data_IF_865574715842
#
_entry.id   IF_865574715842
#
_cell.length_a   1.000
_cell.length_b   1.000
_cell.length_c   1.000
_cell.angle_alpha   90.00
_cell.angle_beta   90.00
_cell.angle_gamma   90.00
#
_symmetry.space_group_name_H-M   'P 1'
#
loop_
_entity.id
_entity.type
_entity.pdbx_description
1 polymer ?
#
# COMPACT_ATOMS: atom_id res chain seq x y z
N UNK A 1 -54.16 -19.98 23.28
CA UNK A 1 -53.15 -20.51 23.43
C UNK A 1 -52.90 -20.27 21.59
N UNK A 2 -52.04 -18.95 20.96
CA UNK A 2 -51.73 -18.57 19.88
C UNK A 2 -50.67 -20.04 19.96
N UNK A 3 -50.60 -20.70 18.56
CA UNK A 3 -50.09 -21.76 18.27
C UNK A 3 -48.34 -21.38 17.58
N UNK A 4 -47.51 -21.31 18.65
CA UNK A 4 -46.16 -21.06 17.82
C UNK A 4 -45.81 -21.40 16.43
N UNK A 5 -46.23 -20.56 15.26
CA UNK A 5 -45.75 -20.70 14.27
C UNK A 5 -44.25 -21.33 14.07
N UNK A 6 -43.71 -22.64 13.44
CA UNK A 6 -42.98 -22.37 13.29
C UNK A 6 -42.39 -21.47 11.94
N UNK A 7 -41.11 -20.13 12.48
CA UNK A 7 -41.51 -18.82 11.30
C UNK A 7 -40.14 -19.53 10.66
N UNK A 8 -38.80 -20.63 10.64
CA UNK A 8 -38.09 -20.87 10.22
C UNK A 8 -38.40 -22.05 9.59
N UNK A 9 -38.23 -22.27 8.21
CA UNK A 9 -37.87 -23.33 7.47
C UNK A 9 -37.23 -24.66 8.06
N UNK A 10 -37.43 -25.82 7.61
CA UNK A 10 -36.44 -27.40 7.89
C UNK A 10 -35.01 -26.95 7.23
N UNK A 11 -35.16 -26.37 6.08
CA UNK A 11 -33.74 -26.25 4.70
C UNK A 11 -32.90 -25.55 5.90
N UNK A 12 -33.26 -24.22 6.52
CA UNK A 12 -33.05 -23.11 7.26
C UNK A 12 -32.20 -24.13 8.62
N UNK A 13 -33.06 -24.69 9.02
CA UNK A 13 -32.05 -25.55 10.27
C UNK A 13 -31.17 -26.17 9.89
N UNK A 14 -31.60 -27.06 8.64
CA UNK A 14 -30.60 -28.39 8.46
C UNK A 14 -29.51 -27.39 8.13
N UNK A 15 -29.01 -26.58 7.69
CA UNK A 15 -28.02 -25.83 7.28
C UNK A 15 -27.48 -25.11 8.38
N UNK A 16 -28.22 -24.31 9.45
CA UNK A 16 -27.48 -24.24 10.88
C UNK A 16 -26.84 -25.52 11.64
N UNK A 17 -28.06 -26.41 11.28
CA UNK A 17 -27.15 -27.55 12.09
C UNK A 17 -25.69 -28.33 11.47
N UNK A 18 -25.72 -28.11 9.66
CA UNK A 18 -24.88 -28.41 9.09
C UNK A 18 -23.61 -27.55 9.44
N UNK A 19 -23.35 -26.30 10.05
CA UNK A 19 -22.69 -25.50 10.37
C UNK A 19 -21.97 -25.15 11.68
N UNK A 20 -23.56 -25.51 12.78
CA UNK A 20 -23.12 -25.52 14.24
C UNK A 20 -23.21 -27.23 14.52
N UNK A 21 -21.86 -27.72 14.35
CA UNK A 21 -21.62 -28.96 14.53
C UNK A 21 -20.20 -28.99 14.60
N UNK A 22 -19.71 -30.49 14.92
CA UNK A 22 -18.78 -30.71 14.78
C UNK A 22 -17.64 -30.35 13.92
N UNK A 23 -16.45 -30.25 14.00
CA UNK A 23 -15.45 -29.85 12.65
C UNK A 23 -15.75 -30.79 11.33
N UNK A 24 -15.58 -32.07 11.62
CA UNK A 24 -15.25 -33.60 10.89
C UNK A 24 -17.10 -33.31 10.28
N UNK A 25 -17.69 -33.01 10.37
CA UNK A 25 -19.04 -33.04 9.99
C UNK A 25 -19.68 -31.40 9.24
N UNK A 26 -18.94 -30.76 9.73
CA UNK A 26 -19.29 -29.09 9.22
C UNK A 26 -19.30 -29.54 7.54
N UNK A 27 -20.17 -28.34 6.97
CA UNK A 27 -20.47 -27.80 6.01
C UNK A 27 -18.91 -27.04 5.08
N UNK A 28 -18.87 -26.80 4.05
CA UNK A 28 -17.30 -26.43 3.27
C UNK A 28 -16.41 -27.21 3.25
N UNK A 29 -16.52 -28.85 3.92
CA UNK A 29 -15.18 -29.48 3.89
C UNK A 29 -14.70 -29.88 1.86
N UNK A 30 -15.94 -30.15 1.75
CA UNK A 30 -15.83 -29.75 0.03
C UNK A 30 -15.97 -28.50 -0.60
N UNK A 31 -15.89 -27.75 0.02
CA UNK A 31 -15.67 -25.95 -0.08
C UNK A 31 -17.09 -26.23 -1.11
N UNK A 32 -16.96 -25.02 -1.43
CA UNK A 32 -18.21 -24.63 -2.34
C UNK A 32 -19.50 -25.35 -2.28
N UNK A 33 -18.91 -26.46 -3.17
CA UNK A 33 -20.42 -27.13 -3.84
C UNK A 33 -21.36 -27.76 -2.45
N UNK A 34 -20.77 -28.20 -1.00
CA UNK A 34 -21.62 -28.19 -0.04
C UNK A 34 -22.90 -27.37 0.23
N UNK A 35 -22.52 -26.11 -0.56
CA UNK A 35 -23.31 -25.37 -0.51
C UNK A 35 -24.21 -25.28 -1.53
N UNK A 36 -23.63 -25.20 -2.83
CA UNK A 36 -24.31 -24.97 -3.60
C UNK A 36 -25.60 -26.45 -4.00
N UNK A 37 -25.22 -27.36 -3.22
CA UNK A 37 -26.27 -28.76 -3.40
C UNK A 37 -27.20 -28.48 -2.48
N UNK A 38 -26.69 -27.78 -1.21
CA UNK A 38 -28.06 -27.48 0.01
C UNK A 38 -28.90 -27.26 -0.25
N UNK A 39 -30.41 -27.80 0.00
CA UNK A 39 -31.83 -27.80 -0.31
C UNK A 39 -32.00 -25.70 0.02
N UNK A 40 -31.68 -25.04 1.43
CA UNK A 40 -31.79 -23.68 1.60
C UNK A 40 -31.48 -23.03 0.52
N UNK A 41 -30.24 -23.20 -0.69
CA UNK A 41 -29.86 -22.19 -1.85
C UNK A 41 -30.86 -22.54 -2.87
N UNK A 42 -31.58 -23.96 -3.14
CA UNK A 42 -32.05 -23.77 -4.09
C UNK A 42 -33.06 -22.58 -5.08
N UNK A 43 -32.87 -22.54 -5.91
CA UNK A 43 -33.02 -21.71 -6.83
C UNK A 43 -32.22 -20.33 -7.01
N UNK A 44 -31.11 -20.39 -6.12
CA UNK A 44 -29.62 -19.45 -6.20
C UNK A 44 -29.26 -19.57 -7.38
N UNK A 45 -28.87 -18.76 -8.53
CA UNK A 45 -28.22 -18.53 -9.38
C UNK A 45 -26.23 -18.01 -8.78
N UNK A 46 -26.04 -19.17 -8.16
CA UNK A 46 -24.94 -18.58 -7.88
C UNK A 46 -23.55 -18.04 -8.62
N UNK A 47 -23.74 -18.18 -10.05
CA UNK A 47 -22.82 -17.70 -11.17
C UNK A 47 -23.51 -15.89 -11.87
N UNK A 48 -24.28 -15.86 -11.15
CA UNK A 48 -25.37 -14.07 -11.21
C UNK A 48 -25.29 -13.54 -10.22
N UNK A 49 -25.06 -14.33 -9.08
CA UNK A 49 -25.37 -13.59 -8.06
C UNK A 49 -25.21 -12.09 -7.61
N UNK A 50 -23.80 -11.74 -7.96
CA UNK A 50 -23.93 -10.70 -8.08
C UNK A 50 -24.68 -9.23 -9.04
N UNK A 51 -24.76 -9.82 -9.78
CA UNK A 51 -25.95 -9.12 -10.99
C UNK A 51 -27.37 -8.96 -10.53
N UNK A 52 -27.83 -10.47 -9.53
CA UNK A 52 -29.24 -10.14 -8.93
C UNK A 52 -29.71 -8.74 -8.01
N UNK A 53 -30.66 -8.52 -8.18
CA UNK A 53 -30.96 -7.73 -7.59
C UNK A 53 -31.46 -7.61 -5.84
N UNK A 54 -30.25 -6.51 -4.91
CA UNK A 54 -29.99 -7.09 -3.59
C UNK A 54 -31.62 -6.48 -3.21
N UNK A 55 -32.03 -7.41 -2.26
CA UNK A 55 -33.21 -7.47 -1.28
C UNK A 55 -33.50 -6.03 -0.36
N UNK A 56 -32.17 -5.40 -0.20
CA UNK A 56 -31.86 -3.94 0.37
C UNK A 56 -30.66 -3.80 0.01
N UNK A 57 -30.86 -2.17 0.23
CA UNK A 57 -29.92 -1.23 -0.50
C UNK A 57 -29.95 -0.09 0.64
N UNK A 58 -29.21 0.11 1.18
CA UNK A 58 -28.92 1.12 1.89
C UNK A 58 -29.03 2.26 1.97
N UNK A 59 -29.64 3.25 2.42
CA UNK A 59 -29.74 4.27 2.24
C UNK A 59 -28.14 5.03 2.56
N UNK A 60 -27.40 6.29 1.80
CA UNK A 60 -26.39 6.80 1.91
C UNK A 60 -26.42 8.15 1.55
N UNK A 61 -26.39 9.24 2.16
CA UNK A 61 -26.43 10.74 2.23
C UNK A 61 -25.27 11.04 1.17
N UNK A 62 -24.32 10.32 1.44
CA UNK A 62 -22.81 10.84 0.84
C UNK A 62 -22.22 10.22 0.74
N UNK A 63 -20.35 10.27 -0.42
CA UNK A 63 -19.70 9.37 -0.23
C UNK A 63 -18.46 9.28 1.28
N UNK A 64 -19.20 9.56 1.97
CA UNK A 64 -18.32 10.20 3.37
C UNK A 64 -19.56 9.61 4.73
N UNK A 65 -20.08 9.42 4.40
CA UNK A 65 -21.54 8.99 5.27
C UNK A 65 -20.43 7.26 6.06
N UNK A 66 -21.06 7.92 7.43
CA UNK A 66 -20.91 6.78 8.38
C UNK A 66 -22.09 6.08 9.08
N UNK A 67 -22.78 6.48 8.69
CA UNK A 67 -24.11 6.42 9.55
C UNK A 67 -24.78 5.15 9.52
N UNK A 68 -24.36 4.09 8.62
CA UNK A 68 -24.60 2.93 8.75
C UNK A 68 -23.72 2.03 9.49
N UNK A 69 -22.57 2.31 10.41
CA UNK A 69 -21.69 2.06 11.26
C UNK A 69 -22.08 2.24 12.50
N UNK A 70 -21.40 1.40 13.75
CA UNK A 70 -21.94 1.64 15.17
C UNK A 70 -20.68 2.54 15.50
N UNK A 71 -20.61 3.61 15.71
CA UNK A 71 -19.40 4.61 15.93
C UNK A 71 -19.52 5.11 17.52
N UNK A 72 -18.75 4.08 18.01
CA UNK A 72 -18.38 4.74 19.87
C UNK A 72 -17.20 5.86 19.56
N UNK A 73 -17.69 7.26 19.80
CA UNK A 73 -16.88 8.56 19.74
C UNK A 73 -15.52 8.12 20.92
N UNK A 74 -16.03 7.50 21.60
CA UNK A 74 -14.32 6.45 22.76
C UNK A 74 -13.20 5.94 21.97
N UNK A 75 -13.53 5.60 20.77
CA UNK A 75 -12.52 4.26 20.03
C UNK A 75 -11.00 5.81 19.46
N UNK A 76 -11.95 6.94 18.71
CA UNK A 76 -11.51 8.04 18.08
C UNK A 76 -10.25 8.51 18.83
N UNK A 77 -10.20 8.05 20.09
CA UNK A 77 -9.23 8.55 21.22
C UNK A 77 -7.36 7.90 20.98
N UNK A 78 -7.15 8.45 20.94
CA UNK A 78 -5.19 8.31 20.55
C UNK A 78 -4.79 6.93 20.74
N UNK A 79 -4.35 6.47 19.34
CA UNK A 79 -2.74 5.27 19.63
C UNK A 79 -1.59 6.24 19.99
N UNK A 80 -1.96 6.30 21.64
CA UNK A 80 -0.66 6.42 22.73
C UNK A 80 0.30 5.22 22.26
N UNK A 81 0.32 4.88 21.26
CA UNK A 81 1.89 4.05 20.88
C UNK A 81 2.61 4.71 20.64
N UNK A 82 3.85 4.73 21.78
CA UNK A 82 5.21 5.06 21.97
C UNK A 82 5.56 3.85 21.45
N UNK A 83 6.32 5.23 20.10
CA UNK A 83 7.35 4.10 19.19
C UNK A 83 8.59 3.36 20.20
N UNK A 84 8.92 2.08 19.39
CA UNK A 84 10.46 1.23 20.48
C UNK A 84 11.64 2.19 20.78
N UNK A 85 11.77 2.43 21.56
CA UNK A 85 13.08 3.40 22.14
C UNK A 85 14.23 2.96 21.89
N UNK A 86 15.18 3.17 20.85
CA UNK A 86 15.91 2.29 19.61
C UNK A 86 17.12 2.93 20.47
N UNK A 87 17.59 1.76 21.80
CA UNK A 87 19.03 2.97 21.65
C UNK A 87 20.30 2.30 20.79
N UNK A 88 21.17 2.95 20.24
CA UNK A 88 21.78 3.64 19.40
C UNK A 88 22.63 2.33 18.48
N UNK A 89 21.91 1.65 18.00
CA UNK A 89 22.54 0.59 16.76
C UNK A 89 22.66 1.39 15.44
N UNK A 90 23.84 0.61 15.23
CA UNK A 90 23.78 1.50 13.54
C UNK A 90 22.88 0.94 12.59
N UNK A 91 21.78 -0.45 12.83
CA UNK A 91 20.75 -0.54 12.33
C UNK A 91 19.79 -1.13 13.05
N UNK A 92 18.72 -0.58 13.24
CA UNK A 92 17.53 -0.84 14.12
C UNK A 92 16.80 -2.04 14.12
N UNK A 93 16.30 -2.64 12.90
CA UNK A 93 15.61 -3.30 12.34
C UNK A 93 14.17 -3.00 12.34
N UNK A 94 14.05 -1.97 13.01
CA UNK A 94 12.44 -1.76 12.94
C UNK A 94 11.47 -1.56 11.54
N UNK A 95 11.90 -1.32 11.13
CA UNK A 95 11.02 -1.28 9.51
C UNK A 95 11.01 -2.70 8.84
N UNK A 96 12.42 -3.32 9.48
CA UNK A 96 11.93 -4.82 8.15
C UNK A 96 10.18 -5.37 8.22
N UNK A 97 9.43 -5.37 9.49
CA UNK A 97 8.34 -5.76 9.51
C UNK A 97 7.10 -5.69 8.25
N UNK A 98 7.74 -4.50 7.67
CA UNK A 98 6.94 -3.61 6.84
C UNK A 98 7.54 -3.27 5.65
N UNK A 99 8.50 -4.57 5.32
CA UNK A 99 8.75 -4.17 3.92
C UNK A 99 7.88 -5.07 3.09
N UNK A 100 7.37 -5.06 1.58
CA UNK A 100 6.47 -5.68 1.31
C UNK A 100 5.50 -5.21 1.58
N UNK A 101 4.78 -4.49 2.47
CA UNK A 101 3.47 -4.20 3.13
C UNK A 101 2.78 -3.26 1.99
N UNK A 102 3.57 -2.27 1.33
CA UNK A 102 3.31 -1.37 0.09
C UNK A 102 2.63 -1.87 -1.03
N UNK A 103 1.11 -1.43 -1.14
CA UNK A 103 0.29 -1.79 -2.56
C UNK A 103 0.31 -0.41 -3.05
N UNK A 104 -0.03 -0.40 -4.13
CA UNK A 104 -0.62 0.16 -5.05
C UNK A 104 -1.58 -0.33 -6.10
N UNK A 105 -2.80 0.12 -6.09
CA UNK A 105 -3.67 -0.85 -7.40
C UNK A 105 -3.03 0.02 -8.42
N UNK A 106 -3.96 -1.33 -9.40
CA UNK A 106 -3.31 -0.55 -10.85
C UNK A 106 -1.84 -0.38 -11.46
N UNK A 107 -0.95 -0.52 -9.83
CA UNK A 107 0.47 -0.08 -11.12
C UNK A 107 0.94 -1.62 -11.11
N UNK A 108 1.25 -1.46 -12.17
CA UNK A 108 2.36 -3.07 -13.04
C UNK A 108 3.78 -3.19 -12.12
N UNK A 109 3.80 -2.25 -11.46
CA UNK A 109 5.26 -2.74 -10.24
C UNK A 109 4.27 -3.43 -8.86
N UNK A 110 3.26 -3.51 -8.70
CA UNK A 110 2.45 -4.37 -7.55
C UNK A 110 2.60 -5.30 -7.83
N UNK A 111 2.01 -6.58 -6.94
CA UNK A 111 2.37 -7.97 -6.69
C UNK A 111 1.29 -8.71 -7.56
N UNK A 112 0.11 -7.47 -7.61
CA UNK A 112 -0.63 -7.96 -9.19
C UNK A 112 -0.54 -7.21 -10.27
N UNK A 113 0.69 -6.83 -10.61
CA UNK A 113 1.00 -6.32 -11.88
C UNK A 113 1.48 -6.78 -12.61
N UNK A 114 1.28 -7.20 -14.03
CA UNK A 114 1.84 -8.18 -14.92
C UNK A 114 2.78 -8.37 -15.36
N UNK A 115 3.80 -9.45 -14.85
CA UNK A 115 4.90 -9.93 -15.50
C UNK A 115 5.67 -9.12 -16.00
N UNK A 116 6.36 -7.93 -15.66
CA UNK A 116 7.52 -7.87 -16.50
C UNK A 116 7.98 -9.00 -16.27
N UNK A 117 8.66 -9.58 -17.67
CA UNK A 117 9.78 -10.50 -18.10
C UNK A 117 10.87 -10.56 -16.69
N UNK A 118 10.97 -11.19 -16.25
CA UNK A 118 12.09 -11.25 -14.85
C UNK A 118 13.07 -10.38 -14.91
N UNK A 119 13.16 -9.43 -14.57
CA UNK A 119 14.56 -7.71 -14.17
C UNK A 119 15.61 -9.21 -14.33
N UNK A 120 16.31 -9.08 -15.36
CA UNK A 120 17.52 -9.95 -15.74
C UNK A 120 18.56 -9.28 -14.65
N UNK A 121 18.76 -9.96 -13.42
CA UNK A 121 19.78 -9.68 -12.26
C UNK A 121 20.46 -8.49 -12.89
N UNK A 122 20.04 -7.39 -12.21
CA UNK A 122 20.34 -6.31 -12.24
C UNK A 122 22.23 -6.43 -12.27
N UNK A 123 22.50 -6.17 -13.33
CA UNK A 123 24.39 -6.18 -13.45
C UNK A 123 25.02 -5.69 -12.58
N UNK A 124 25.83 -6.61 -11.29
CA UNK A 124 26.06 -6.16 -10.07
C UNK A 124 26.57 -5.20 -11.13
N UNK A 125 27.35 -3.73 -10.20
CA UNK A 125 28.04 -2.52 -10.81
C UNK A 125 29.22 -3.69 -10.85
N UNK A 126 29.79 -4.20 -12.08
CA UNK A 126 31.43 -4.19 -11.69
C UNK A 126 31.80 -3.34 -11.53
N UNK A 127 32.67 -2.78 -10.98
CA UNK A 127 34.02 -2.03 -10.69
C UNK A 127 34.95 -2.56 -12.02
N UNK A 128 35.11 -1.41 -12.93
CA UNK A 128 35.46 -1.87 -14.08
C UNK A 128 34.39 -1.90 -15.36
N UNK A 129 34.15 -0.79 -16.07
CA UNK A 129 33.29 -0.44 -17.50
C UNK A 129 33.52 1.04 -17.66
N UNK A 130 34.83 1.26 -18.03
CA UNK A 130 35.00 2.73 -18.57
C UNK A 130 34.34 2.87 -19.75
N UNK A 131 33.41 4.50 -19.67
CA UNK A 131 32.48 4.48 -20.75
C UNK A 131 32.98 4.65 -22.26
N UNK A 132 32.42 3.65 -23.00
CA UNK A 132 32.89 3.51 -24.33
C UNK A 132 32.55 4.32 -25.78
N UNK A 133 32.25 5.83 -25.49
CA UNK A 133 31.88 6.52 -26.39
C UNK A 133 32.84 7.51 -26.68
N UNK A 134 33.55 7.83 -27.82
CA UNK A 134 34.18 8.87 -27.74
C UNK A 134 34.14 10.58 -27.90
N UNK A 135 32.48 10.73 -27.86
CA UNK A 135 31.80 11.54 -27.80
C UNK A 135 31.53 12.22 -26.43
N UNK A 136 31.28 10.80 -25.44
CA UNK A 136 30.53 11.35 -24.04
C UNK A 136 32.35 11.64 -23.48
N UNK A 137 33.38 11.27 -23.81
CA UNK A 137 34.46 11.88 -23.26
C UNK A 137 35.25 12.95 -23.83
N UNK A 138 34.50 13.49 -24.59
CA UNK A 138 34.66 14.74 -25.27
C UNK A 138 33.83 15.57 -24.47
N UNK A 139 32.58 15.34 -24.62
CA UNK A 139 31.66 16.25 -23.39
C UNK A 139 31.97 16.37 -21.81
N UNK A 140 32.32 15.23 -21.64
CA UNK A 140 33.27 15.20 -20.24
C UNK A 140 34.48 16.31 -19.89
N UNK A 141 35.35 16.44 -21.04
CA UNK A 141 35.95 17.28 -21.09
C UNK A 141 35.58 18.59 -21.15
N UNK A 142 34.99 19.77 -21.83
CA UNK A 142 34.33 20.39 -22.10
C UNK A 142 33.71 20.15 -20.63
N UNK A 143 32.44 20.04 -20.23
CA UNK A 143 32.01 20.53 -19.05
C UNK A 143 32.98 20.97 -17.81
N UNK A 144 33.91 19.62 -17.74
CA UNK A 144 35.24 20.40 -17.09
C UNK A 144 35.85 21.85 -17.01
N UNK A 145 36.29 21.84 -18.16
CA UNK A 145 36.45 22.99 -18.94
C UNK A 145 35.37 24.11 -18.38
N UNK A 146 34.57 24.21 -18.64
CA UNK A 146 33.37 25.47 -18.43
C UNK A 146 33.57 25.51 -16.45
N UNK A 147 33.47 24.30 -15.85
CA UNK A 147 33.59 24.02 -14.75
C UNK A 147 34.96 24.99 -14.06
N UNK A 148 36.12 24.54 -14.69
CA UNK A 148 37.19 25.60 -14.29
C UNK A 148 36.66 26.40 -14.65
N UNK A 149 36.56 27.56 -15.71
CA UNK A 149 36.16 29.09 -15.95
C UNK A 149 35.14 29.90 -14.95
N UNK A 150 34.24 28.79 -14.67
CA UNK A 150 33.27 29.41 -13.62
C UNK A 150 33.69 29.44 -12.34
N UNK A 151 34.71 28.42 -12.09
CA UNK A 151 35.04 28.31 -10.89
C UNK A 151 36.50 29.85 -10.46
N UNK A 152 37.33 30.04 -11.46
CA UNK A 152 37.97 31.21 -11.70
C UNK A 152 37.31 33.02 -11.83
N UNK A 153 36.23 32.80 -12.58
CA UNK A 153 35.35 33.71 -12.40
C UNK A 153 34.11 34.30 -11.07
N UNK A 154 34.12 33.25 -10.58
CA UNK A 154 33.77 33.30 -9.18
C UNK A 154 34.31 33.87 -8.05
N UNK A 155 35.92 33.29 -8.18
CA UNK A 155 36.84 33.69 -7.44
C UNK A 155 37.64 35.26 -7.20
N UNK A 156 37.34 35.67 -8.92
CA UNK A 156 37.38 37.06 -9.65
C UNK A 156 36.23 38.18 -9.03
N UNK A 157 35.20 37.39 -8.74
CA UNK A 157 33.80 38.06 -8.51
C UNK A 157 34.18 38.64 -6.74
N UNK A 158 34.64 37.48 -6.02
CA UNK A 158 34.95 37.30 -5.04
C UNK A 158 36.29 38.16 -4.58
N UNK A 159 36.98 38.29 -5.17
CA UNK A 159 38.16 39.17 -4.61
C UNK A 159 37.62 41.17 -5.26
N UNK A 160 37.09 40.73 -6.40
CA UNK A 160 36.41 42.26 -6.70
C UNK A 160 35.62 42.91 -5.73
N UNK A 161 34.90 42.22 -4.78
CA UNK A 161 34.31 42.60 -3.99
C UNK A 161 34.73 43.25 -2.53
N UNK A 162 36.07 43.51 -2.65
CA UNK A 162 36.52 44.16 -1.10
C UNK A 162 37.07 45.43 -1.66
N UNK A 163 36.44 46.25 -2.20
CA UNK A 163 36.41 47.80 -1.23
C UNK A 163 35.84 48.81 -1.34
N UNK A 164 34.75 49.19 -0.05
CA UNK A 164 34.51 50.10 0.49
C UNK A 164 34.09 49.97 1.98
N UNK A 165 35.40 50.03 2.88
CA UNK A 165 34.64 50.08 4.03
C UNK A 165 35.71 51.55 4.68
N UNK A 166 34.64 52.39 4.55
CA UNK A 166 35.27 54.07 5.47
C UNK A 166 34.68 54.54 6.38
N UNK A 167 34.91 55.49 7.10
CA UNK A 167 35.33 54.89 8.75
C UNK A 167 34.24 55.82 9.41
N UNK A 168 33.54 55.19 10.55
CA UNK A 168 32.79 56.12 11.14
C UNK A 168 32.74 55.59 12.65
N UNK A 169 33.41 55.84 13.54
CA UNK A 169 33.03 55.20 14.91
C UNK A 169 34.01 55.64 16.12
N UNK A 170 34.46 57.04 16.13
CA UNK A 170 34.88 58.04 17.29
C UNK A 170 33.94 57.48 18.76
N UNK A 171 34.56 56.83 19.65
CA UNK A 171 34.63 57.23 21.13
C UNK A 171 35.62 56.28 21.65
#
# INVERSE_FOLDING_TARGET
MRRRSNLVSEEAKDLIRGLICSADTRLGRNGLSDFKNHPWFAGLDWDKIREMAAPYVPDVSSPTDTSNFDVDDTDIRLSEAVAPAVASSAFSGIQLPFVGFTYTGGSRLSDLGAEHAPLSPAKNATSQQAPSNAVDRAALKALERENALLAQTIAELRAGGAVLDDPCGMY
#
